data_IF_675599977322
#
_entry.id   IF_675599977322
#
_cell.length_a   1.000
_cell.length_b   1.000
_cell.length_c   1.000
_cell.angle_alpha   90.00
_cell.angle_beta   90.00
_cell.angle_gamma   90.00
#
_symmetry.space_group_name_H-M   'P 1'
#
loop_
_entity.id
_entity.type
_entity.pdbx_description
1 polymer ?
#
# COMPACT_ATOMS: atom_id res chain seq x y z
N UNK A 1 -18.34 32.28 6.80
CA UNK A 1 -16.96 31.37 6.21
C UNK A 1 -16.34 32.72 6.58
N UNK A 2 -14.73 32.23 6.51
CA UNK A 2 -13.96 32.91 6.37
C UNK A 2 -13.40 33.57 4.92
N UNK A 3 -13.75 35.15 4.97
CA UNK A 3 -13.69 35.45 3.39
C UNK A 3 -11.90 35.66 3.64
N UNK A 4 -11.29 35.26 4.02
CA UNK A 4 -9.38 36.07 4.32
C UNK A 4 -8.59 35.38 2.90
N UNK A 5 -8.25 36.87 2.38
CA UNK A 5 -7.82 36.52 0.61
C UNK A 5 -6.60 36.87 1.06
N UNK A 6 -6.40 37.65 1.75
CA UNK A 6 -4.71 37.70 2.17
C UNK A 6 -3.76 37.38 3.30
N UNK A 7 -3.21 36.73 3.60
CA UNK A 7 -2.11 36.23 4.51
C UNK A 7 -0.64 36.44 4.52
N UNK A 8 -0.27 37.52 5.92
CA UNK A 8 0.84 38.23 5.32
C UNK A 8 1.25 37.22 7.02
N UNK A 9 2.25 36.61 7.11
CA UNK A 9 3.03 35.90 8.13
C UNK A 9 4.71 36.13 7.99
N UNK A 10 5.02 37.12 6.86
CA UNK A 10 6.57 37.58 6.65
C UNK A 10 7.50 37.77 7.73
N UNK A 11 8.86 37.13 8.61
CA UNK A 11 9.71 37.65 9.58
C UNK A 11 9.08 36.57 10.66
N UNK A 12 8.60 35.08 10.09
CA UNK A 12 8.43 34.89 11.71
C UNK A 12 9.55 33.13 11.72
N UNK A 13 9.07 32.80 12.61
CA UNK A 13 10.02 31.61 12.89
C UNK A 13 9.27 30.52 12.15
N UNK A 14 8.15 30.47 11.20
CA UNK A 14 7.70 28.88 10.99
C UNK A 14 8.65 28.07 10.28
N UNK A 15 8.34 26.99 10.87
CA UNK A 15 8.96 25.45 10.16
C UNK A 15 8.65 25.14 9.66
N UNK A 16 7.28 24.96 9.97
CA UNK A 16 6.36 24.02 9.10
C UNK A 16 4.98 24.68 9.01
N UNK A 17 4.35 24.37 7.38
CA UNK A 17 2.67 24.58 7.44
C UNK A 17 1.50 24.18 8.07
N UNK A 18 0.72 24.62 8.74
CA UNK A 18 0.00 23.30 9.17
C UNK A 18 -0.95 22.84 8.45
N UNK A 19 -1.59 21.73 8.63
CA UNK A 19 -2.80 21.05 7.65
C UNK A 19 -3.95 21.81 7.76
N UNK A 20 -4.30 22.52 8.56
CA UNK A 20 -5.25 22.99 9.02
C UNK A 20 -5.60 24.33 7.72
N UNK A 21 -4.69 24.81 7.37
CA UNK A 21 -4.73 26.24 7.21
C UNK A 21 -5.38 25.79 5.36
N UNK A 22 -4.54 25.03 5.02
CA UNK A 22 -5.00 24.45 3.28
C UNK A 22 -6.83 24.45 3.39
N UNK A 23 -7.37 23.89 4.43
CA UNK A 23 -8.67 23.15 4.51
C UNK A 23 -9.52 24.42 5.48
N UNK A 24 -9.07 25.24 6.39
CA UNK A 24 -9.73 26.39 6.66
C UNK A 24 -9.55 27.46 5.72
N UNK A 25 -8.69 27.95 4.87
CA UNK A 25 -8.44 29.26 4.32
C UNK A 25 -9.05 28.75 2.92
N UNK A 26 -9.41 28.62 2.88
CA UNK A 26 -10.32 27.86 1.20
C UNK A 26 -9.93 29.15 0.17
N UNK A 27 -10.83 30.59 0.62
CA UNK A 27 -10.75 31.99 -0.20
C UNK A 27 -9.53 32.76 -0.58
N UNK A 28 -8.16 31.93 0.20
CA UNK A 28 -6.86 32.68 0.50
C UNK A 28 -6.31 32.60 -1.13
N UNK A 29 -5.96 33.79 -1.51
CA UNK A 29 -5.53 34.23 -2.46
C UNK A 29 -3.69 35.00 -2.72
N UNK A 30 -3.59 34.93 -1.39
CA UNK A 30 -2.60 35.47 -1.15
C UNK A 30 -1.60 35.46 -0.04
N UNK A 31 -0.42 34.63 -0.40
CA UNK A 31 0.39 34.27 1.55
C UNK A 31 1.54 34.77 1.26
N UNK A 32 1.96 35.36 2.31
CA UNK A 32 2.97 35.87 2.43
C UNK A 32 4.29 35.39 3.10
N UNK A 33 4.88 34.14 3.12
CA UNK A 33 5.96 33.22 4.30
C UNK A 33 7.07 33.81 3.57
N UNK A 34 7.84 35.28 3.57
CA UNK A 34 8.86 35.54 3.14
C UNK A 34 10.04 35.39 4.41
N UNK A 35 10.77 35.32 4.59
CA UNK A 35 11.55 35.45 5.97
C UNK A 35 11.19 34.42 7.07
N UNK A 36 10.47 32.87 6.93
CA UNK A 36 10.79 31.68 7.52
C UNK A 36 11.66 30.84 7.59
N UNK A 37 11.66 30.03 8.22
CA UNK A 37 12.24 28.84 8.43
C UNK A 37 12.20 27.36 8.01
N UNK A 38 10.94 27.68 6.41
CA UNK A 38 10.63 26.53 6.01
C UNK A 38 11.69 26.06 5.25
N UNK A 39 11.74 24.92 5.35
CA UNK A 39 13.03 24.07 3.93
C UNK A 39 12.53 22.46 3.98
N UNK A 40 11.15 22.15 3.97
CA UNK A 40 10.74 21.02 3.12
C UNK A 40 9.49 20.96 1.97
N UNK A 41 9.76 20.79 0.56
CA UNK A 41 9.25 20.79 -0.09
C UNK A 41 7.58 20.18 -0.04
N UNK A 42 7.52 19.07 1.23
CA UNK A 42 6.13 18.54 1.59
C UNK A 42 5.21 19.65 2.32
N UNK A 43 6.06 20.82 2.71
CA UNK A 43 5.26 21.85 3.51
C UNK A 43 4.13 22.34 2.60
N UNK A 44 4.79 23.05 1.06
CA UNK A 44 4.34 23.75 0.03
C UNK A 44 3.22 22.56 -0.35
N UNK A 45 3.53 21.68 -0.29
CA UNK A 45 2.49 20.22 -0.67
C UNK A 45 1.28 20.75 -0.04
N UNK A 46 0.98 20.78 1.08
CA UNK A 46 0.02 21.09 2.38
C UNK A 46 -1.08 21.99 1.60
N UNK A 47 -0.23 23.04 0.94
CA UNK A 47 -1.04 24.30 0.28
C UNK A 47 -2.23 24.15 -0.82
N UNK A 48 -1.81 22.49 -1.24
CA UNK A 48 -2.60 21.90 -2.14
C UNK A 48 -3.98 22.75 -2.30
N UNK A 49 -4.72 22.31 -1.12
CA UNK A 49 -6.14 22.48 -0.95
C UNK A 49 -6.75 23.61 -0.98
N UNK A 50 -6.04 24.60 -1.36
CA UNK A 50 -6.35 26.22 -1.70
C UNK A 50 -6.34 26.46 -3.05
N UNK A 51 -7.82 26.28 -3.53
CA UNK A 51 -8.10 26.57 -4.71
C UNK A 51 -7.46 27.90 -5.64
N UNK A 52 -7.89 28.95 -4.62
CA UNK A 52 -7.71 30.22 -5.08
C UNK A 52 -6.50 31.08 -4.72
N UNK A 53 -5.70 29.98 -4.57
CA UNK A 53 -4.21 31.13 -4.18
C UNK A 53 -3.46 31.27 -5.59
N UNK A 54 -3.54 32.49 -5.99
CA UNK A 54 -2.56 32.78 -6.98
C UNK A 54 -1.16 33.83 -6.37
N UNK A 55 -0.79 33.89 -5.42
CA UNK A 55 0.35 34.19 -5.22
C UNK A 55 1.21 33.63 -3.53
N UNK A 56 2.17 33.60 -4.20
CA UNK A 56 3.34 32.72 -2.79
C UNK A 56 4.22 33.58 -2.96
N UNK A 57 4.72 33.73 -1.79
CA UNK A 57 6.35 34.29 -1.42
C UNK A 57 6.83 33.44 -0.28
N UNK A 58 8.04 32.74 -0.73
CA UNK A 58 8.69 31.96 -0.02
C UNK A 58 10.29 32.29 0.10
N UNK A 59 10.35 33.50 -0.33
CA UNK A 59 11.89 34.33 -0.26
C UNK A 59 12.34 34.54 1.11
N UNK A 60 14.02 33.73 1.09
CA UNK A 60 14.51 34.05 2.71
C UNK A 60 13.82 33.11 3.45
N UNK A 61 13.58 31.58 2.85
CA UNK A 61 13.20 30.27 3.54
C UNK A 61 14.26 29.61 2.54
N UNK A 62 14.76 28.44 3.67
CA UNK A 62 15.73 27.57 3.37
C UNK A 62 15.03 26.78 1.86
N UNK A 63 13.87 26.50 1.59
CA UNK A 63 13.29 25.72 0.73
C UNK A 63 13.77 26.42 -0.87
N UNK A 64 13.93 27.61 -0.84
CA UNK A 64 14.35 28.05 -1.75
C UNK A 64 15.83 28.05 -2.43
N UNK A 65 16.53 27.48 -1.55
CA UNK A 65 17.85 26.82 -2.19
C UNK A 65 17.83 25.11 -2.50
N UNK A 66 16.62 24.67 -2.27
CA UNK A 66 16.42 23.18 -2.86
C UNK A 66 16.29 23.21 -4.25
N UNK A 67 16.70 21.83 -4.95
CA UNK A 67 16.72 21.49 -6.16
C UNK A 67 15.42 21.58 -6.47
N UNK A 68 15.13 21.93 -7.69
CA UNK A 68 13.68 22.18 -8.41
C UNK A 68 12.30 22.33 -7.80
N UNK A 69 12.96 23.33 -6.30
CA UNK A 69 11.68 24.21 -6.24
C UNK A 69 10.66 24.72 -6.23
N UNK A 70 10.86 25.46 -7.69
CA UNK A 70 10.31 26.44 -8.28
C UNK A 70 9.14 25.16 -9.41
N UNK A 71 9.71 24.68 -9.95
CA UNK A 71 9.42 23.61 -10.80
C UNK A 71 7.88 22.41 -9.82
N UNK A 72 8.65 21.96 -8.75
CA UNK A 72 7.69 21.07 -7.47
C UNK A 72 6.38 22.39 -7.03
N UNK A 73 6.61 23.36 -6.88
CA UNK A 73 5.66 24.57 -6.21
C UNK A 73 4.47 24.38 -7.36
N UNK A 74 4.74 25.20 -8.41
CA UNK A 74 4.06 25.07 -9.93
C UNK A 74 3.40 23.93 -10.08
N UNK A 75 4.32 22.84 -9.66
CA UNK A 75 3.22 21.19 -10.05
C UNK A 75 2.32 20.86 -9.07
N UNK A 76 2.45 21.60 -8.33
CA UNK A 76 1.46 20.80 -7.18
C UNK A 76 0.25 22.13 -6.69
N UNK A 77 0.59 23.21 -7.01
CA UNK A 77 0.03 24.50 -6.70
C UNK A 77 -0.86 24.81 -7.85
N UNK A 78 -1.64 24.40 -8.91
CA UNK A 78 -2.24 24.62 -9.89
C UNK A 78 -2.63 26.02 -10.43
N UNK A 79 -3.64 26.48 -9.33
CA UNK A 79 -3.61 27.57 -9.10
C UNK A 79 -2.93 29.07 -8.85
N UNK A 80 -1.83 28.53 -9.04
CA UNK A 80 -0.57 29.70 -8.73
C UNK A 80 -0.42 30.19 -9.80
N UNK A 81 -0.28 31.79 -9.98
CA UNK A 81 -0.60 32.79 -10.64
C UNK A 81 0.88 33.83 -10.64
N UNK A 82 1.47 33.89 -9.83
CA UNK A 82 2.65 34.64 -9.26
C UNK A 82 3.55 33.54 -8.48
N UNK A 83 4.64 33.48 -8.55
CA UNK A 83 5.41 32.93 -6.96
C UNK A 83 6.86 33.87 -7.19
N UNK A 84 7.17 34.19 -5.85
CA UNK A 84 8.10 34.99 -5.47
C UNK A 84 8.07 36.39 -6.03
N UNK A 85 7.00 36.86 -6.56
CA UNK A 85 6.38 38.34 -7.83
C UNK A 85 6.80 37.43 -8.94
N UNK A 86 7.35 36.54 -9.32
CA UNK A 86 7.51 36.26 -10.80
C UNK A 86 6.23 35.96 -11.54
N UNK A 87 5.76 36.10 -12.51
CA UNK A 87 4.65 34.91 -13.25
C UNK A 87 5.06 33.78 -12.94
N UNK A 88 4.32 32.88 -13.21
CA UNK A 88 4.13 31.21 -13.22
C UNK A 88 3.67 31.16 -15.03
N UNK A 89 4.36 31.01 -15.83
CA UNK A 89 4.19 31.27 -17.11
C UNK A 89 3.66 29.66 -17.66
N UNK A 90 2.98 29.90 -19.03
CA UNK A 90 2.83 28.42 -19.32
C UNK A 90 3.76 27.42 -19.67
N UNK A 91 5.41 27.96 -20.07
CA UNK A 91 6.76 27.33 -20.32
C UNK A 91 6.96 26.59 -18.93
N UNK A 92 6.98 27.36 -17.71
CA UNK A 92 7.13 27.07 -16.51
C UNK A 92 6.26 25.95 -16.00
N UNK A 93 4.92 25.77 -16.28
CA UNK A 93 4.19 24.77 -15.92
C UNK A 93 4.33 23.61 -16.81
N UNK A 94 4.95 23.60 -18.51
CA UNK A 94 5.06 22.61 -19.08
C UNK A 94 6.24 22.08 -18.55
N UNK A 95 7.63 22.64 -18.46
CA UNK A 95 8.82 21.99 -17.72
C UNK A 95 8.60 21.13 -16.37
N UNK A 96 7.78 22.11 -15.67
CA UNK A 96 7.50 21.80 -14.05
C UNK A 96 6.35 20.48 -14.40
N UNK A 97 5.62 20.23 -15.18
CA UNK A 97 4.87 18.98 -15.73
C UNK A 97 5.44 17.78 -16.47
N UNK A 98 6.50 18.60 -17.49
CA UNK A 98 7.15 17.16 -17.72
C UNK A 98 8.61 16.13 -16.87
N UNK A 99 8.89 17.27 -16.22
CA UNK A 99 9.80 16.95 -15.12
C UNK A 99 9.21 15.88 -13.93
N UNK A 100 7.91 15.92 -13.69
CA UNK A 100 7.27 15.49 -12.31
C UNK A 100 5.89 14.64 -12.92
N UNK A 101 5.65 14.48 -13.76
CA UNK A 101 5.22 13.41 -14.39
C UNK A 101 6.01 12.72 -14.60
N UNK A 102 7.03 12.40 -15.44
CA UNK A 102 8.31 11.56 -15.40
C UNK A 102 8.49 10.78 -14.25
N UNK A 103 8.59 11.54 -13.43
CA UNK A 103 9.14 11.11 -11.76
C UNK A 103 7.92 10.36 -11.53
N UNK A 104 7.22 10.59 -11.30
CA UNK A 104 6.02 9.84 -10.77
C UNK A 104 5.54 8.43 -11.74
N UNK A 105 5.74 8.69 -13.34
CA UNK A 105 5.59 7.45 -13.88
C UNK A 105 6.61 6.31 -13.53
N UNK A 106 7.64 6.97 -13.36
CA UNK A 106 8.71 6.27 -13.22
C UNK A 106 8.33 5.32 -11.74
N UNK A 107 8.10 6.26 -10.96
CA UNK A 107 7.65 5.73 -9.24
C UNK A 107 6.85 4.43 -9.10
N UNK A 108 5.64 5.32 -10.30
CA UNK A 108 4.68 3.90 -10.43
C UNK A 108 4.70 2.53 -11.02
N UNK A 109 6.19 2.99 -12.33
CA UNK A 109 6.46 1.67 -13.40
C UNK A 109 7.02 0.81 -11.90
N UNK A 110 7.81 1.20 -11.27
CA UNK A 110 8.82 0.45 -10.11
C UNK A 110 7.69 -0.66 -9.19
N UNK A 111 6.63 0.59 -8.65
CA UNK A 111 5.81 -0.33 -7.61
C UNK A 111 5.12 -1.60 -8.15
N UNK A 112 4.39 -0.96 -9.66
CA UNK A 112 4.12 -2.02 -10.55
C UNK A 112 4.60 -3.46 -10.88
N UNK A 113 6.12 -3.05 -11.13
CA UNK A 113 6.65 -4.61 -11.23
C UNK A 113 7.16 -5.07 -9.74
N UNK A 114 7.66 -4.49 -8.87
CA UNK A 114 7.38 -5.00 -7.28
C UNK A 114 6.25 -5.81 -7.23
N UNK A 115 5.01 -5.20 -7.04
CA UNK A 115 3.44 -6.02 -7.59
C UNK A 115 3.26 -7.04 -8.64
N UNK A 116 4.03 -6.94 -9.11
CA UNK A 116 3.90 -8.30 -10.39
C UNK A 116 5.25 -9.48 -9.36
N UNK A 117 5.88 -9.25 -8.99
CA UNK A 117 6.91 -10.34 -9.08
C UNK A 117 5.99 -10.71 -7.90
N UNK A 118 5.83 -9.70 -6.82
CA UNK A 118 5.01 -10.64 -5.45
C UNK A 118 3.99 -11.04 -5.56
N UNK A 119 3.08 -10.68 -6.42
CA UNK A 119 2.04 -11.80 -7.17
C UNK A 119 2.50 -12.82 -7.94
N UNK A 120 3.68 -13.24 -8.34
CA UNK A 120 3.78 -14.41 -9.44
C UNK A 120 4.40 -15.43 -8.17
N UNK A 121 4.96 -14.58 -7.01
CA UNK A 121 5.26 -15.79 -5.81
C UNK A 121 3.85 -16.40 -5.16
N UNK A 122 3.16 -15.23 -4.87
CA UNK A 122 2.04 -16.24 -4.39
C UNK A 122 1.54 -16.93 -5.07
N UNK A 123 1.13 -16.33 -6.70
CA UNK A 123 1.03 -18.04 -7.48
C UNK A 123 1.79 -19.32 -7.47
N UNK A 124 3.01 -18.70 -7.42
CA UNK A 124 3.95 -20.11 -7.23
C UNK A 124 3.51 -21.13 -6.05
N UNK A 125 3.90 -20.00 -4.82
CA UNK A 125 3.44 -20.84 -3.52
C UNK A 125 1.87 -21.21 -3.55
N UNK A 126 0.95 -21.16 -4.28
CA UNK A 126 -0.62 -21.52 -4.02
C UNK A 126 -0.57 -22.88 -5.03
N UNK A 127 0.03 -22.65 -5.94
CA UNK A 127 0.52 -23.89 -7.01
C UNK A 127 0.96 -24.89 -6.19
N UNK A 128 1.61 -24.29 -5.68
CA UNK A 128 2.94 -25.71 -4.64
C UNK A 128 1.53 -26.17 -3.04
N UNK A 129 1.03 -25.34 -2.94
CA UNK A 129 -0.12 -26.01 -1.85
C UNK A 129 -0.93 -26.45 -2.26
N UNK A 130 -1.83 -26.57 -3.47
CA UNK A 130 -2.47 -27.31 -4.36
C UNK A 130 -2.49 -28.79 -4.57
N UNK A 131 -1.23 -28.83 -5.03
CA UNK A 131 -0.48 -30.10 -5.32
C UNK A 131 0.22 -30.68 -3.68
N UNK A 132 0.30 -30.51 -2.96
CA UNK A 132 0.58 -30.53 -1.34
C UNK A 132 -1.05 -31.56 -0.91
N UNK A 133 -2.12 -30.85 -1.08
CA UNK A 133 -3.53 -31.05 -0.75
C UNK A 133 -3.49 -32.15 -1.83
N UNK A 134 -3.74 -31.85 -2.58
CA UNK A 134 -3.94 -33.32 -3.75
C UNK A 134 -3.25 -34.66 -3.67
N UNK A 135 -1.66 -34.47 -2.97
CA UNK A 135 -1.20 -35.62 -2.50
C UNK A 135 -1.56 -36.12 -1.30
N UNK A 136 -2.16 -35.07 -0.44
CA UNK A 136 -2.64 -35.74 0.96
C UNK A 136 -4.04 -36.27 0.55
N UNK A 137 -4.56 -35.68 -0.18
CA UNK A 137 -6.18 -36.29 0.01
C UNK A 137 -6.00 -37.67 -1.13
N UNK A 138 -5.33 -37.98 -1.66
CA UNK A 138 -4.66 -38.87 -2.44
C UNK A 138 -4.20 -40.19 -0.94
N UNK A 139 -3.36 -39.83 -0.28
CA UNK A 139 -3.15 -40.61 0.56
C UNK A 139 -3.96 -40.66 1.58
N UNK A 140 -4.48 -39.86 2.04
CA UNK A 140 -5.73 -40.00 2.96
C UNK A 140 -7.11 -41.24 2.21
N UNK A 141 -6.87 -41.12 0.91
CA UNK A 141 -7.71 -42.39 0.65
C UNK A 141 -7.27 -43.25 0.24
N UNK A 142 -5.73 -43.88 0.44
CA UNK A 142 -5.50 -45.28 0.54
C UNK A 142 -5.60 -45.35 2.13
N UNK A 143 -5.25 -44.80 2.90
CA UNK A 143 -5.02 -45.11 4.44
C UNK A 143 -6.74 -45.82 5.14
N UNK A 144 -7.67 -45.00 4.12
CA UNK A 144 -9.02 -44.97 4.36
C UNK A 144 -8.99 -47.13 3.74
N UNK A 145 -8.73 -46.67 2.58
CA UNK A 145 -8.98 -48.47 2.09
C UNK A 145 -8.29 -49.20 2.54
N UNK A 146 -6.91 -49.09 3.16
CA UNK A 146 -6.16 -50.04 3.80
C UNK A 146 -6.73 -50.49 5.45
N UNK A 147 -7.23 -49.40 6.06
CA UNK A 147 -7.67 -49.77 7.24
C UNK A 147 -9.05 -50.41 7.43
N UNK A 148 -9.59 -49.96 5.99
CA UNK A 148 -11.17 -50.88 5.90
C UNK A 148 -10.93 -52.43 5.81
N UNK A 149 -9.65 -52.71 5.13
CA UNK A 149 -8.86 -54.25 4.64
C UNK A 149 -8.81 -54.79 5.66
N UNK A 150 -7.95 -53.74 7.16
CA UNK A 150 -7.46 -54.67 7.91
C UNK A 150 -8.53 -55.02 9.25
N UNK A 151 -9.55 -54.08 9.07
CA UNK A 151 -11.30 -54.44 10.27
C UNK A 151 -11.45 -55.62 9.25
N UNK A 152 -11.39 -55.99 8.39
CA UNK A 152 -12.45 -57.02 7.54
C UNK A 152 -11.64 -58.01 7.81
N UNK A 153 -10.30 -58.07 7.90
CA UNK A 153 -9.10 -59.34 8.21
C UNK A 153 -9.33 -59.76 9.04
N UNK A 154 -9.14 -58.71 10.24
CA UNK A 154 -9.17 -59.03 11.98
C UNK A 154 -10.68 -59.67 12.41
N UNK A 155 -11.75 -59.43 11.20
CA UNK A 155 -13.18 -59.75 11.50
C UNK A 155 -13.30 -61.31 11.27
N UNK A 156 -12.69 -61.90 10.18
CA UNK A 156 -12.82 -62.95 9.59
C UNK A 156 -11.68 -63.95 10.78
N UNK A 157 -10.30 -63.19 10.95
CA UNK A 157 -9.55 -64.14 12.43
C UNK A 157 -10.71 -64.48 13.38
N UNK A 158 -11.38 -63.11 13.91
CA UNK A 158 -12.31 -63.84 15.21
C UNK A 158 -13.04 -64.37 14.84
N UNK A 159 -13.99 -64.51 14.17
CA UNK A 159 -14.67 -65.74 13.53
C UNK A 159 -14.18 -66.67 13.35
N UNK A 160 -13.08 -66.84 12.85
CA UNK A 160 -12.00 -68.15 12.67
C UNK A 160 -12.13 -68.98 13.77
N UNK A 161 -11.23 -67.73 14.61
CA UNK A 161 -10.91 -68.35 16.26
C UNK A 161 -12.51 -68.96 16.86
N UNK A 162 -13.07 -68.15 17.08
CA UNK A 162 -14.48 -68.63 17.56
C UNK A 162 -14.77 -70.10 17.31
N UNK A 163 -15.14 -70.39 16.22
CA UNK A 163 -15.62 -71.25 15.45
C UNK A 163 -14.65 -72.57 16.08
N UNK A 164 -13.37 -71.94 16.15
CA UNK A 164 -12.10 -73.38 16.79
C UNK A 164 -12.66 -73.41 18.50
N UNK A 165 -13.15 -72.54 18.94
CA UNK A 165 -13.15 -72.08 20.25
C UNK A 165 -14.12 -73.15 20.58
N UNK A 166 -15.39 -72.80 20.30
CA UNK A 166 -16.73 -73.54 20.55
C UNK A 166 -17.01 -75.48 19.67
N UNK A 167 -15.44 -75.55 18.76
CA UNK A 167 -15.19 -77.53 18.38
C UNK A 167 -14.59 -77.63 19.08
N UNK A 168 -13.37 -77.06 20.17
CA UNK A 168 -12.95 -77.75 21.36
C UNK A 168 -13.58 -77.42 22.58
N UNK A 169 -14.59 -76.52 22.38
CA UNK A 169 -15.69 -76.33 23.95
C UNK A 169 -16.78 -77.90 23.53
N UNK A 170 -16.98 -78.24 22.11
CA UNK A 170 -17.93 -79.26 21.93
C UNK A 170 -17.93 -80.56 22.09
N UNK A 171 -16.25 -81.01 22.11
CA UNK A 171 -14.87 -81.80 21.74
C UNK A 171 -14.97 -82.47 23.83
N UNK A 172 -14.72 -81.34 24.54
CA UNK A 172 -14.41 -81.31 25.62
C UNK A 172 -15.96 -81.73 26.30
N UNK A 173 -16.98 -81.23 26.12
CA UNK A 173 -18.39 -81.81 26.81
C UNK A 173 -18.92 -83.04 26.09
N UNK A 174 -18.27 -83.55 25.53
CA UNK A 174 -18.91 -85.18 25.14
C UNK A 174 -17.31 -86.10 25.83
N UNK A 175 -16.55 -85.90 26.65
CA UNK A 175 -15.84 -86.83 27.70
C UNK A 175 -16.45 -86.37 29.02
#
# INVERSE_FOLDING_TARGET
>A
MCNLQKLNLAGNEIEHIPPWLGKKLKSLRVLILKGNKISSLQDVSKLKPLQDLTSLILLENPIVTLPHYFQFTIFHLRSLESLEGQPVTTQSRHEAFERFSLEEVQRLERDLEKKIMETEELKSKQTKFLEEIKNQDKLNKSLKEESMLQKQSCEELENNLNTKNELVSSYFTLL
#
